data_IF_808346842563
#
_entry.id   IF_808346842563
#
_cell.length_a   1.000
_cell.length_b   1.000
_cell.length_c   1.000
_cell.angle_alpha   90.00
_cell.angle_beta   90.00
_cell.angle_gamma   90.00
#
_symmetry.space_group_name_H-M   'P 1'
#
loop_
_entity.id
_entity.type
_entity.pdbx_description
1 polymer ?
#
# COMPACT_ATOMS: atom_id res chain seq x y z
N UNK A 1 -12.19 32.31 -11.12
CA UNK A 1 -12.77 31.28 -10.46
C UNK A 1 -12.14 29.80 -10.44
N UNK A 2 -11.07 30.06 -9.27
CA UNK A 2 -10.52 28.38 -9.60
C UNK A 2 -11.77 27.34 -8.82
N UNK A 3 -11.50 26.12 -9.63
CA UNK A 3 -12.50 24.80 -9.28
C UNK A 3 -12.08 24.66 -8.10
N UNK A 4 -13.05 23.73 -7.09
CA UNK A 4 -12.17 23.18 -6.16
C UNK A 4 -11.47 21.87 -6.74
N UNK A 5 -10.81 21.13 -5.93
CA UNK A 5 -9.67 19.52 -6.94
C UNK A 5 -10.54 18.77 -6.36
N UNK A 6 -10.87 17.59 -6.89
CA UNK A 6 -11.82 16.78 -6.80
C UNK A 6 -10.81 15.88 -5.96
N UNK A 7 -11.59 15.94 -4.95
CA UNK A 7 -10.90 15.16 -3.62
C UNK A 7 -11.23 13.41 -4.06
N UNK A 8 -10.04 12.68 -3.53
CA UNK A 8 -10.27 11.50 -3.62
C UNK A 8 -10.32 10.97 -2.29
N UNK A 9 -10.41 9.57 -1.68
CA UNK A 9 -10.16 9.04 -0.38
C UNK A 9 -10.12 7.38 -0.33
N UNK A 10 -8.53 7.20 -0.20
CA UNK A 10 -8.15 5.73 -0.51
C UNK A 10 -7.67 5.07 0.60
N UNK A 11 -8.49 3.79 0.45
CA UNK A 11 -8.45 2.97 2.06
C UNK A 11 -7.78 1.77 1.68
N UNK A 12 -6.82 1.62 2.23
CA UNK A 12 -5.95 0.33 2.33
C UNK A 12 -5.57 -0.55 3.48
N UNK A 13 -5.52 -1.92 2.81
CA UNK A 13 -5.41 -2.98 4.08
C UNK A 13 -4.08 -3.66 3.80
N UNK A 14 -3.40 -4.41 4.46
CA UNK A 14 -2.53 -5.51 4.23
C UNK A 14 -2.80 -6.54 4.97
N UNK A 15 -2.66 -7.93 4.75
CA UNK A 15 -2.74 -9.58 5.48
C UNK A 15 -1.56 -10.64 4.72
N UNK A 16 -0.86 -10.94 6.11
CA UNK A 16 0.08 -12.14 5.71
C UNK A 16 -0.16 -12.86 6.62
N UNK A 17 -0.69 -14.00 6.19
CA UNK A 17 -0.62 -15.39 7.11
C UNK A 17 0.77 -16.24 7.03
N UNK A 18 1.19 -16.05 8.66
CA UNK A 18 2.78 -16.10 8.77
C UNK A 18 3.63 -15.18 7.65
N UNK A 19 4.76 -14.98 8.56
CA UNK A 19 5.22 -13.60 8.36
C UNK A 19 6.68 -14.17 8.07
N UNK A 20 7.06 -14.64 6.40
CA UNK A 20 6.40 -14.40 5.53
C UNK A 20 5.49 -15.69 5.10
N UNK A 21 4.99 -15.56 4.34
CA UNK A 21 3.65 -15.81 3.91
C UNK A 21 2.46 -15.08 2.62
N UNK A 22 1.49 -16.58 2.51
CA UNK A 22 0.64 -15.65 1.86
C UNK A 22 -0.22 -14.83 2.42
N UNK A 23 0.10 -13.55 1.15
CA UNK A 23 -0.56 -12.38 1.99
C UNK A 23 -1.59 -11.90 0.90
N UNK A 24 -2.15 -10.62 0.60
CA UNK A 24 -2.97 -10.02 0.28
C UNK A 24 -2.94 -8.35 0.41
N UNK A 25 -3.40 -7.86 -0.51
CA UNK A 25 -3.61 -6.20 0.39
C UNK A 25 -5.66 -6.04 -0.63
N UNK A 26 -5.84 -5.02 0.15
CA UNK A 26 -7.36 -4.72 -0.26
C UNK A 26 -7.25 -2.83 -0.19
N UNK A 27 -7.83 -2.61 -1.40
CA UNK A 27 -7.99 -1.51 -1.54
C UNK A 27 -9.50 -0.65 -1.80
N UNK A 28 -9.70 0.10 -0.95
CA UNK A 28 -11.31 0.89 -1.57
C UNK A 28 -10.99 2.42 -2.37
N UNK A 29 -11.43 2.80 -3.47
CA UNK A 29 -11.28 4.06 -3.79
C UNK A 29 -12.27 4.58 -4.08
N UNK A 30 -12.87 6.15 -3.51
CA UNK A 30 -13.92 6.79 -3.01
C UNK A 30 -13.74 8.07 -3.46
N UNK A 31 -14.33 8.51 -4.47
CA UNK A 31 -14.59 10.07 -4.65
C UNK A 31 -16.84 10.80 -4.83
N UNK A 32 -16.28 11.71 -4.90
CA UNK A 32 -17.73 12.09 -5.32
C UNK A 32 -18.27 12.33 -6.50
N UNK A 33 -19.70 11.54 -6.99
CA UNK A 33 -19.74 12.15 -8.29
C UNK A 33 -19.23 10.55 -9.28
N UNK A 34 -18.65 9.59 -8.90
CA UNK A 34 -18.01 8.78 -8.91
C UNK A 34 -18.36 7.62 -8.33
N UNK A 35 -18.50 6.22 -9.23
CA UNK A 35 -19.05 4.57 -8.16
C UNK A 35 -17.59 4.37 -7.52
N UNK A 36 -17.95 3.61 -6.09
CA UNK A 36 -16.56 3.18 -5.31
C UNK A 36 -15.85 1.65 -6.77
N UNK A 37 -14.68 1.98 -5.95
CA UNK A 37 -14.03 1.10 -6.75
C UNK A 37 -13.02 0.16 -6.12
N UNK A 38 -13.45 -1.05 -5.97
CA UNK A 38 -12.64 -2.04 -4.86
C UNK A 38 -11.58 -2.72 -5.71
N UNK A 39 -10.40 -3.14 -5.12
CA UNK A 39 -8.99 -3.81 -5.91
C UNK A 39 -8.21 -4.24 -4.91
N UNK A 40 -8.13 -5.86 -5.32
CA UNK A 40 -7.01 -6.69 -4.41
C UNK A 40 -6.43 -7.59 -5.33
N UNK A 41 -5.32 -7.74 -4.45
CA UNK A 41 -4.50 -9.08 -4.74
C UNK A 41 -3.64 -9.85 -4.13
N UNK A 42 -3.48 -10.51 -4.28
CA UNK A 42 -2.68 -11.60 -3.12
C UNK A 42 -1.30 -12.02 -3.95
N UNK A 43 -0.71 -12.44 -3.00
CA UNK A 43 0.82 -13.12 -3.15
C UNK A 43 0.96 -14.41 -2.28
N UNK A 44 1.52 -15.17 -2.72
CA UNK A 44 2.15 -16.67 -2.41
C UNK A 44 3.05 -16.60 -1.28
N UNK A 45 4.05 -15.30 -1.63
CA UNK A 45 5.14 -15.80 -0.53
C UNK A 45 5.47 -14.10 -0.24
N UNK A 46 4.94 -13.37 0.46
CA UNK A 46 5.31 -11.94 1.16
C UNK A 46 5.50 -11.88 2.44
N UNK A 47 5.54 -10.08 2.86
CA UNK A 47 4.87 -10.00 4.18
C UNK A 47 3.95 -8.83 4.77
N UNK A 48 3.33 -8.45 5.37
CA UNK A 48 2.52 -7.90 5.89
C UNK A 48 3.30 -6.20 5.88
N UNK A 49 4.18 -5.61 5.82
CA UNK A 49 4.79 -4.52 5.69
C UNK A 49 4.74 -4.12 4.14
N UNK A 50 5.08 -5.48 3.20
CA UNK A 50 4.72 -5.58 1.94
C UNK A 50 3.63 -4.82 1.34
N UNK A 51 2.59 -5.84 1.74
CA UNK A 51 1.41 -5.59 1.53
C UNK A 51 0.72 -4.76 2.13
N UNK A 52 0.71 -3.65 2.99
CA UNK A 52 0.66 -2.50 3.53
C UNK A 52 0.94 -1.70 2.65
N UNK A 53 2.47 -1.87 2.32
CA UNK A 53 2.68 -0.48 1.17
C UNK A 53 2.63 -0.57 -0.21
N UNK A 54 2.39 -1.73 -0.37
CA UNK A 54 1.91 -2.14 -1.47
C UNK A 54 0.52 -1.84 -2.43
N UNK A 55 -0.27 -1.64 -1.24
CA UNK A 55 -1.54 -1.52 -1.40
C UNK A 55 -1.85 -0.13 -1.82
N UNK A 56 -0.97 0.24 -1.22
CA UNK A 56 -1.26 2.26 -0.93
C UNK A 56 -0.06 2.01 -2.36
N UNK A 57 1.07 2.11 -3.28
CA UNK A 57 1.37 1.56 -4.33
C UNK A 57 0.35 1.50 -5.10
N UNK A 58 -0.36 0.44 -5.67
CA UNK A 58 -0.93 0.10 -6.47
C UNK A 58 -2.61 0.86 -6.60
N UNK A 59 -2.72 1.55 -5.56
CA UNK A 59 -4.25 2.58 -5.52
C UNK A 59 -3.42 4.02 -6.12
N UNK A 60 -2.33 4.03 -5.78
CA UNK A 60 -1.96 5.66 -6.72
C UNK A 60 -1.65 5.37 -8.12
N UNK A 61 -0.99 4.41 -8.30
CA UNK A 61 -1.10 3.86 -9.80
C UNK A 61 -2.39 3.35 -10.26
N UNK A 62 -3.58 3.48 -9.85
CA UNK A 62 -4.69 3.14 -10.04
C UNK A 62 -5.28 4.98 -10.80
N UNK A 63 -4.54 6.00 -10.25
CA UNK A 63 -5.50 7.17 -10.31
C UNK A 63 -5.12 7.33 -11.85
N UNK A 64 -6.19 8.18 -12.81
CA UNK A 64 -6.00 8.64 -14.37
C UNK A 64 -5.55 10.28 -14.23
N UNK A 65 -5.33 10.95 -12.96
CA UNK A 65 -5.35 12.58 -13.62
C UNK A 65 -4.13 12.72 -12.23
N UNK A 66 -3.18 13.81 -12.40
CA UNK A 66 -2.20 14.61 -11.59
C UNK A 66 -3.30 15.42 -10.66
N UNK A 67 -4.21 15.84 -10.97
CA UNK A 67 -4.89 17.10 -11.00
C UNK A 67 -5.97 17.30 -9.40
N UNK A 68 -5.49 15.79 -8.32
CA UNK A 68 -6.72 15.16 -7.42
C UNK A 68 -6.15 15.18 -6.70
N UNK A 69 -6.79 16.07 -5.46
CA UNK A 69 -6.50 15.92 -3.92
C UNK A 69 -6.60 14.32 -3.54
N UNK A 70 -5.27 13.86 -2.90
CA UNK A 70 -5.47 12.50 -2.59
C UNK A 70 -5.11 12.39 -1.20
N UNK A 71 -5.99 11.25 -0.41
CA UNK A 71 -5.99 10.96 1.14
C UNK A 71 -6.40 9.70 0.98
N UNK A 72 -5.27 8.88 1.76
CA UNK A 72 -4.83 7.42 1.97
C UNK A 72 -5.06 7.12 3.05
N UNK A 73 -5.90 6.42 3.90
CA UNK A 73 -6.21 6.00 5.06
C UNK A 73 -5.61 4.67 5.38
N UNK A 74 -4.46 4.26 6.24
CA UNK A 74 -4.35 3.18 7.25
C UNK A 74 -4.06 2.89 8.03
N UNK A 75 -4.23 2.06 8.45
CA UNK A 75 -3.44 1.14 9.88
C UNK A 75 -2.29 0.80 10.17
N UNK A 76 -1.72 0.62 9.28
CA UNK A 76 -0.14 0.69 9.04
C UNK A 76 0.62 1.87 9.25
N UNK A 77 1.04 2.05 10.45
CA UNK A 77 1.92 2.48 11.25
C UNK A 77 3.34 2.63 10.20
N UNK A 78 3.75 1.79 10.28
CA UNK A 78 5.16 1.56 9.02
C UNK A 78 4.73 2.20 8.12
N UNK A 79 3.70 2.08 7.07
CA UNK A 79 4.06 3.46 6.02
C UNK A 79 3.11 4.88 6.26
N UNK A 80 2.55 4.83 7.02
CA UNK A 80 1.95 6.36 7.50
C UNK A 80 2.81 7.11 8.20
N UNK A 81 3.57 6.72 9.25
CA UNK A 81 4.80 7.35 9.94
C UNK A 81 6.16 7.38 9.31
N UNK A 82 6.57 6.65 8.63
CA UNK A 82 7.44 6.84 7.31
C UNK A 82 7.40 7.74 6.45
N UNK A 83 6.04 8.42 5.93
CA UNK A 83 6.06 9.03 5.19
C UNK A 83 5.40 10.87 5.84
N UNK A 84 4.53 10.74 6.74
CA UNK A 84 4.22 11.67 7.85
C UNK A 84 5.57 12.46 8.68
N UNK A 85 6.56 11.18 9.02
CA UNK A 85 7.56 11.92 9.92
C UNK A 85 9.03 12.31 8.82
N UNK A 86 8.34 11.94 7.75
CA UNK A 86 9.45 12.10 7.13
C UNK A 86 10.84 11.36 6.99
N UNK A 87 10.84 10.22 7.62
CA UNK A 87 11.75 9.52 7.73
C UNK A 87 12.18 8.80 6.45
N UNK A 88 11.29 8.10 5.28
CA UNK A 88 11.85 7.52 4.00
C UNK A 88 12.47 8.64 2.90
N UNK A 89 12.14 9.91 3.55
CA UNK A 89 12.88 10.71 2.36
C UNK A 89 14.61 10.87 2.85
N UNK A 90 15.09 10.72 3.99
CA UNK A 90 16.26 10.33 4.80
C UNK A 90 16.56 9.23 4.67
N UNK A 91 16.08 8.50 4.61
CA UNK A 91 16.47 6.61 3.52
C UNK A 91 16.80 6.86 2.29
N UNK A 92 16.12 7.26 1.59
CA UNK A 92 16.84 7.34 -0.18
C UNK A 92 17.43 8.44 0.00
N UNK A 93 17.96 9.31 0.66
CA UNK A 93 19.08 9.85 0.71
C UNK A 93 20.82 9.00 0.92
N UNK A 94 20.07 8.28 2.04
CA UNK A 94 21.11 7.22 2.09
C UNK A 94 21.15 5.90 1.71
N UNK A 95 20.31 5.90 0.62
CA UNK A 95 20.73 5.06 -0.68
C UNK A 95 19.57 3.82 0.08
N UNK A 96 18.54 3.58 1.09
CA UNK A 96 17.78 2.72 2.08
C UNK A 96 19.26 1.87 2.69
N UNK A 97 20.11 2.28 2.80
CA UNK A 97 21.00 1.55 3.68
C UNK A 97 20.39 0.79 5.03
N UNK A 98 20.70 -0.34 5.49
CA UNK A 98 19.80 -1.16 6.50
C UNK A 98 18.40 -0.76 6.39
N UNK A 99 17.60 -0.31 4.96
CA UNK A 99 16.40 -0.50 5.31
C UNK A 99 15.64 -1.23 4.50
N UNK A 100 14.48 -1.91 4.93
CA UNK A 100 13.70 -3.39 4.21
C UNK A 100 13.21 -2.36 3.33
N UNK A 101 12.48 -3.26 1.95
CA UNK A 101 11.85 -2.96 1.26
C UNK A 101 12.27 -1.68 0.33
N UNK A 102 13.55 -1.38 0.04
CA UNK A 102 13.69 -0.53 -1.01
C UNK A 102 12.75 -0.22 -1.99
N UNK A 103 12.56 -1.52 -2.78
CA UNK A 103 12.06 -1.68 -4.13
C UNK A 103 10.84 -0.74 -4.08
N UNK A 104 9.94 -1.13 -3.17
CA UNK A 104 8.40 -0.94 -2.93
C UNK A 104 8.62 0.92 -2.47
N UNK A 105 9.78 1.29 -1.52
CA UNK A 105 9.78 2.32 -1.13
C UNK A 105 9.95 3.39 -2.28
N UNK A 106 10.98 3.00 -3.33
CA UNK A 106 11.34 3.72 -4.08
C UNK A 106 10.35 4.20 -5.48
N UNK A 107 9.47 3.22 -5.71
CA UNK A 107 8.02 3.14 -6.56
C UNK A 107 7.31 3.84 -5.65
N UNK A 108 7.28 3.67 -4.64
CA UNK A 108 5.98 4.78 -3.55
C UNK A 108 6.39 6.47 -3.84
N UNK A 109 7.65 6.56 -3.73
CA UNK A 109 8.38 7.60 -3.74
C UNK A 109 7.64 8.82 -5.45
N UNK A 110 8.19 7.78 -6.01
CA UNK A 110 7.70 8.29 -7.69
C UNK A 110 6.15 8.85 -7.82
N UNK A 111 5.43 7.95 -7.17
CA UNK A 111 3.90 8.33 -6.78
C UNK A 111 4.00 9.38 -5.76
N UNK A 112 4.69 9.39 -5.35
CA UNK A 112 4.33 10.60 -3.98
C UNK A 112 4.57 12.01 -4.84
N UNK A 113 5.42 12.09 -5.21
CA UNK A 113 6.14 13.48 -6.59
C UNK A 113 4.87 13.69 -7.14
N UNK A 114 4.16 12.68 -8.04
CA UNK A 114 3.25 12.57 -8.76
C UNK A 114 1.86 13.00 -8.41
N UNK A 115 1.43 12.33 -6.94
CA UNK A 115 0.48 12.66 -6.86
C UNK A 115 -0.09 13.43 -5.39
N UNK A 116 0.74 13.35 -4.68
CA UNK A 116 1.42 14.41 -3.46
C UNK A 116 0.35 13.81 -2.37
N UNK A 117 0.08 12.43 -2.01
CA UNK A 117 -0.73 12.00 -1.26
C UNK A 117 -0.60 12.48 0.10
N UNK A 118 -2.03 12.38 0.80
CA UNK A 118 -1.59 12.90 2.26
C UNK A 118 -2.04 11.75 3.17
N UNK A 119 -1.10 10.99 3.58
CA UNK A 119 -1.23 9.79 4.45
C UNK A 119 -1.87 10.29 5.80
N UNK A 120 -3.52 9.34 6.12
CA UNK A 120 -3.53 9.21 7.30
C UNK A 120 -3.67 8.16 7.99
N UNK A 121 -2.72 8.17 9.20
CA UNK A 121 -3.43 6.63 10.18
C UNK A 121 -4.83 6.68 10.65
N UNK A 122 -5.35 5.36 11.07
CA UNK A 122 -6.59 4.96 11.19
C UNK A 122 -6.33 4.17 12.14
N UNK A 123 -6.89 3.81 13.33
CA UNK A 123 -6.44 2.46 14.26
C UNK A 123 -7.57 1.32 13.74
N UNK A 124 -6.99 0.28 13.49
CA UNK A 124 -7.90 -0.66 12.89
C UNK A 124 -8.49 -1.52 13.75
N UNK A 125 -9.93 -2.23 12.88
CA UNK A 125 -10.70 -2.83 13.60
C UNK A 125 -11.69 -2.32 14.78
N UNK A 126 -11.90 -0.82 14.30
CA UNK A 126 -12.30 -0.13 15.07
C UNK A 126 -13.59 0.66 14.25
N UNK A 127 -14.61 -0.19 13.89
CA UNK A 127 -15.69 0.57 13.56
C UNK A 127 -15.76 1.15 12.16
N UNK A 128 -14.66 1.00 11.35
CA UNK A 128 -14.09 1.53 10.26
C UNK A 128 -14.79 1.06 9.07
N UNK A 129 -15.92 1.20 8.76
CA UNK A 129 -16.12 0.52 7.65
C UNK A 129 -15.66 0.08 6.21
N UNK A 130 -14.71 1.08 5.14
CA UNK A 130 -14.03 1.07 4.61
C UNK A 130 -12.74 0.00 4.66
N UNK A 131 -12.39 0.41 6.00
CA UNK A 131 -11.01 -0.42 6.82
C UNK A 131 -11.26 -1.87 6.85
N UNK A 132 -12.82 -1.94 6.99
CA UNK A 132 -13.01 -3.62 7.70
C UNK A 132 -13.03 -4.14 5.85
N UNK A 133 -13.50 -3.36 5.21
CA UNK A 133 -13.99 -3.80 4.15
C UNK A 133 -12.37 -4.20 3.16
N UNK A 134 -11.70 -3.23 3.23
CA UNK A 134 -10.27 -3.43 2.73
C UNK A 134 -9.14 -5.11 3.33
N UNK A 135 -9.67 -4.94 4.86
CA UNK A 135 -9.46 -6.21 5.35
C UNK A 135 -9.89 -7.45 4.92
N UNK A 136 -11.08 -7.45 4.33
CA UNK A 136 -11.70 -8.79 3.85
C UNK A 136 -11.06 -8.95 2.96
N UNK A 137 -10.81 -8.07 1.61
CA UNK A 137 -10.31 -8.13 0.56
C UNK A 137 -9.26 -8.80 0.77
N UNK A 138 -8.38 -8.08 1.28
CA UNK A 138 -6.78 -8.18 1.75
C UNK A 138 -7.02 -10.08 2.22
N UNK A 139 -7.76 -10.68 2.75
CA UNK A 139 -7.59 -12.33 3.86
C UNK A 139 -8.32 -12.54 2.24
N UNK A 140 -9.50 -12.34 1.32
CA UNK A 140 -10.07 -12.90 0.22
C UNK A 140 -8.79 -13.03 -0.32
N UNK A 141 -8.06 -12.31 -0.70
CA UNK A 141 -6.91 -12.49 -1.80
C UNK A 141 -6.35 -13.23 -1.88
N UNK A 142 -5.55 -13.05 -0.33
CA UNK A 142 -4.77 -14.03 0.05
C UNK A 142 -4.74 -15.13 0.20
N UNK A 143 -6.05 -16.20 0.24
CA UNK A 143 -6.32 -17.22 -0.29
C UNK A 143 -7.13 -17.78 -1.67
N UNK A 144 -7.10 -16.38 -2.41
CA UNK A 144 -7.62 -16.89 -3.95
C UNK A 144 -6.54 -17.46 -4.93
N UNK A 145 -6.67 -18.77 -5.15
CA UNK A 145 -5.31 -19.25 -6.39
C UNK A 145 -5.82 -18.73 -7.66
N UNK A 146 -4.85 -18.56 -8.58
CA UNK A 146 -3.58 -18.25 -8.69
C UNK A 146 -3.32 -17.16 -8.09
N UNK A 147 -2.06 -17.62 -6.71
CA UNK A 147 -1.25 -16.62 -6.36
C UNK A 147 0.00 -15.77 -7.15
N UNK A 148 -0.05 -14.04 -7.21
CA UNK A 148 1.31 -13.56 -7.95
C UNK A 148 2.40 -13.99 -6.81
N UNK A 149 3.51 -13.88 -7.45
CA UNK A 149 5.13 -13.86 -7.34
C UNK A 149 5.49 -12.66 -6.46
N UNK A 150 5.66 -12.23 -5.49
CA UNK A 150 6.60 -11.08 -5.14
C UNK A 150 8.11 -11.52 -5.32
N UNK A 151 8.41 -11.10 -6.82
CA UNK A 151 9.76 -11.54 -7.30
C UNK A 151 10.61 -10.80 -6.63
N UNK A 152 10.76 -9.65 -6.28
CA UNK A 152 11.79 -9.02 -5.09
C UNK A 152 12.15 -9.60 -4.32
N UNK A 153 10.91 -10.12 -2.96
CA UNK A 153 11.19 -10.51 -1.96
C UNK A 153 11.54 -11.94 -2.06
N UNK A 154 10.74 -12.60 -2.92
CA UNK A 154 11.13 -14.23 -3.01
C UNK A 154 12.92 -14.18 -3.42
N UNK A 155 13.46 -13.32 -4.32
CA UNK A 155 14.92 -13.64 -4.70
C UNK A 155 15.90 -13.42 -3.49
N UNK A 156 15.53 -12.56 -2.46
CA UNK A 156 16.08 -12.13 -1.12
C UNK A 156 15.80 -13.33 -0.88
N UNK A 157 15.34 -14.12 -0.09
CA UNK A 157 14.33 -15.42 0.67
C UNK A 157 15.55 -16.99 -0.02
N UNK A 158 15.73 -16.81 -1.49
CA UNK A 158 16.49 -17.38 -2.11
C UNK A 158 18.19 -17.63 -1.92
N UNK A 159 18.55 -15.74 -2.14
CA UNK A 159 20.04 -15.44 -1.58
C UNK A 159 20.22 -15.67 -0.43
N UNK A 160 19.39 -15.64 0.39
CA UNK A 160 20.31 -16.15 1.76
C UNK A 160 20.28 -17.80 1.95
N UNK A 161 19.87 -18.46 1.16
CA UNK A 161 19.97 -20.14 1.15
C UNK A 161 21.43 -20.30 0.55
N UNK A 162 22.03 -21.21 1.60
CA UNK A 162 23.20 -22.40 0.90
C UNK A 162 23.72 -22.51 -0.35
N UNK A 163 22.20 -22.96 -0.75
CA UNK A 163 22.55 -23.58 -2.29
C UNK A 163 21.34 -22.60 -3.47
#
# INVERSE_FOLDING_TARGET
MDTPQQVVNIYTDGACSGNPGPGGYGIVLEAEGYPQKEMSKGYRCTTNNRMELLAVIDALKALKREDLEVHVFSDSKYVVDAVTNGWVFGWLKKGFKDKKNPDLWREFLLLYQKHKPKLHWIKGHNSHPQNERCDKLAVAASKKKPLAVDAYFESLQTQDGLF
#
